data_IF_348560560061
#
_entry.id   IF_348560560061
#
_cell.length_a   1.000
_cell.length_b   1.000
_cell.length_c   1.000
_cell.angle_alpha   90.00
_cell.angle_beta   90.00
_cell.angle_gamma   90.00
#
_symmetry.space_group_name_H-M   'P 1'
#
loop_
_entity.id
_entity.type
_entity.pdbx_description
1 polymer ?
#
# COMPACT_ATOMS: atom_id res chain seq x y z
N UNK A 1 -10.87 -23.37 27.22
CA UNK A 1 -10.23 -22.44 26.89
C UNK A 1 -11.00 -21.90 25.70
N UNK A 2 -11.49 -22.29 25.21
CA UNK A 2 -12.12 -22.13 23.99
C UNK A 2 -13.66 -21.16 23.84
N UNK A 3 -14.77 -21.73 24.90
CA UNK A 3 -15.95 -21.05 25.36
C UNK A 3 -15.74 -19.80 25.94
N UNK A 4 -14.79 -19.11 27.08
CA UNK A 4 -14.00 -17.96 27.67
C UNK A 4 -13.91 -16.96 26.18
N UNK A 5 -13.01 -17.33 25.25
CA UNK A 5 -13.17 -16.48 24.17
C UNK A 5 -14.32 -16.26 23.55
N UNK A 6 -15.09 -17.17 22.98
CA UNK A 6 -16.90 -16.58 22.43
C UNK A 6 -17.43 -15.87 23.44
N UNK A 7 -17.33 -15.82 24.15
CA UNK A 7 -18.14 -14.91 25.81
C UNK A 7 -17.46 -13.35 25.49
N UNK A 8 -16.15 -13.35 25.35
CA UNK A 8 -15.45 -12.33 25.46
C UNK A 8 -15.69 -11.56 24.05
N UNK A 9 -15.39 -12.27 22.55
CA UNK A 9 -16.07 -11.45 21.58
C UNK A 9 -17.00 -10.80 21.79
N UNK A 10 -18.81 -12.04 21.82
CA UNK A 10 -19.78 -11.38 21.95
C UNK A 10 -20.01 -10.83 22.75
N UNK A 11 -19.42 -10.15 23.76
CA UNK A 11 -19.85 -8.92 24.76
C UNK A 11 -18.79 -7.78 24.17
N UNK A 12 -17.83 -7.60 23.78
CA UNK A 12 -17.08 -6.41 22.81
C UNK A 12 -17.57 -6.17 21.39
N UNK A 13 -18.33 -7.30 20.74
CA UNK A 13 -19.44 -7.16 19.46
C UNK A 13 -20.24 -6.15 19.89
N UNK A 14 -20.98 -6.33 21.33
CA UNK A 14 -22.50 -5.28 21.20
C UNK A 14 -21.84 -4.43 21.29
N UNK A 15 -20.39 -4.05 22.01
CA UNK A 15 -20.49 -2.14 21.82
C UNK A 15 -19.59 -1.59 20.94
N UNK A 16 -19.15 -2.52 20.14
CA UNK A 16 -18.46 -2.18 18.92
C UNK A 16 -19.18 -2.08 17.51
N UNK A 17 -20.45 -2.35 18.07
CA UNK A 17 -21.85 -2.01 17.06
C UNK A 17 -22.08 -0.54 17.42
N UNK A 18 -21.77 -0.15 18.59
CA UNK A 18 -22.65 1.52 19.11
C UNK A 18 -21.50 2.69 18.60
N UNK A 19 -20.08 2.14 18.57
CA UNK A 19 -19.35 3.65 17.86
C UNK A 19 -18.86 3.37 16.59
N UNK A 20 -18.81 4.92 16.20
CA UNK A 20 -18.20 5.35 14.86
C UNK A 20 -16.76 4.61 14.59
N UNK A 21 -16.23 4.40 16.17
CA UNK A 21 -14.41 3.87 15.50
C UNK A 21 -14.17 3.04 15.03
N UNK A 22 -15.23 2.27 15.36
CA UNK A 22 -15.32 0.66 14.67
C UNK A 22 -16.08 0.24 13.27
N UNK A 23 -15.97 1.18 12.71
CA UNK A 23 -16.56 1.17 11.44
C UNK A 23 -15.48 0.35 10.36
N UNK A 24 -14.05 1.56 10.73
CA UNK A 24 -12.83 1.11 9.84
C UNK A 24 -12.09 -0.45 10.02
N UNK A 25 -12.55 -1.07 11.22
CA UNK A 25 -12.40 -2.51 11.79
C UNK A 25 -13.50 -3.26 11.35
N UNK A 26 -14.55 -2.77 10.74
CA UNK A 26 -15.71 -4.03 10.30
C UNK A 26 -15.47 -4.77 9.43
N UNK A 27 -14.28 -5.25 8.53
CA UNK A 27 -14.26 -6.21 7.93
C UNK A 27 -13.26 -7.25 8.73
N UNK A 28 -12.05 -6.61 9.79
CA UNK A 28 -11.46 -7.64 10.20
C UNK A 28 -11.96 -8.16 11.27
N UNK A 29 -13.43 -7.50 11.86
CA UNK A 29 -14.35 -7.38 12.86
C UNK A 29 -15.33 -8.71 12.16
N UNK A 30 -15.99 -9.28 10.99
CA UNK A 30 -16.62 -9.65 10.36
C UNK A 30 -15.61 -11.06 10.42
N UNK A 31 -14.21 -11.22 10.18
CA UNK A 31 -13.30 -12.03 9.58
C UNK A 31 -12.71 -13.02 11.57
N UNK A 32 -12.53 -11.91 12.42
CA UNK A 32 -12.64 -12.46 13.54
C UNK A 32 -13.78 -12.82 14.59
N UNK A 33 -14.86 -12.82 13.77
CA UNK A 33 -16.50 -13.76 14.33
C UNK A 33 -16.09 -14.99 13.55
N UNK A 34 -15.90 -14.99 12.51
CA UNK A 34 -15.39 -16.74 11.67
C UNK A 34 -13.76 -16.92 12.53
N UNK A 35 -13.13 -16.78 13.35
CA UNK A 35 -12.31 -17.43 14.18
C UNK A 35 -10.89 -16.75 13.65
N UNK A 36 -10.52 -16.33 12.76
CA UNK A 36 -9.40 -15.74 11.87
C UNK A 36 -9.10 -14.78 13.31
N UNK A 37 -7.50 -14.71 13.42
CA UNK A 37 -6.53 -14.10 14.21
C UNK A 37 -5.57 -13.02 13.83
N UNK A 38 -5.11 -13.86 12.52
CA UNK A 38 -4.08 -12.55 11.87
C UNK A 38 -4.80 -12.32 10.51
N UNK A 39 -5.59 -10.98 10.70
CA UNK A 39 -5.71 -10.04 8.94
C UNK A 39 -4.43 -9.61 8.98
N UNK A 40 -4.17 -9.37 7.77
CA UNK A 40 -2.80 -8.48 7.19
C UNK A 40 -3.83 -7.84 6.12
N UNK A 41 -3.98 -6.52 6.14
CA UNK A 41 -4.48 -5.48 5.58
C UNK A 41 -2.84 -5.19 4.38
N UNK A 42 -3.36 -4.59 3.33
CA UNK A 42 -2.22 -4.96 1.99
C UNK A 42 -2.89 -3.48 1.13
N UNK A 43 -1.75 -2.85 1.05
CA UNK A 43 -2.11 -2.13 -0.39
C UNK A 43 -0.55 -1.61 -0.84
N UNK A 44 -0.34 -1.07 -1.68
CA UNK A 44 0.81 -0.58 -2.68
C UNK A 44 0.44 1.11 -3.01
N UNK A 45 1.89 1.48 -2.84
CA UNK A 45 2.37 2.83 -3.75
C UNK A 45 3.48 3.01 -4.87
N UNK A 46 2.83 4.02 -5.78
CA UNK A 46 3.68 4.25 -6.48
C UNK A 46 3.22 3.47 -7.63
N UNK A 47 2.15 3.46 -8.25
CA UNK A 47 1.76 2.58 -9.85
C UNK A 47 1.52 3.61 -10.98
N UNK A 48 1.25 4.85 -10.65
CA UNK A 48 1.14 5.69 -11.77
C UNK A 48 2.67 7.23 -12.10
N UNK A 49 3.67 6.58 -11.63
CA UNK A 49 4.80 7.69 -11.77
C UNK A 49 5.40 6.91 -12.68
N UNK A 50 6.35 7.90 -13.33
CA UNK A 50 6.97 7.96 -14.85
C UNK A 50 8.73 6.77 -14.36
N UNK A 51 8.71 7.15 -13.10
CA UNK A 51 10.05 6.33 -12.61
C UNK A 51 10.17 5.97 -10.91
N UNK A 52 10.87 5.52 -10.60
CA UNK A 52 10.86 4.58 -9.32
C UNK A 52 10.55 3.46 -9.30
N UNK A 53 10.38 2.27 -8.36
CA UNK A 53 9.67 1.47 -7.91
C UNK A 53 8.45 1.56 -7.22
N UNK A 54 7.77 0.43 -7.66
CA UNK A 54 6.54 0.35 -6.99
C UNK A 54 6.69 -0.68 -5.51
N UNK A 55 5.61 0.50 -4.43
CA UNK A 55 5.99 -0.73 -2.94
C UNK A 55 5.04 -0.98 -2.47
N UNK A 56 5.14 -2.28 -1.74
CA UNK A 56 3.79 -2.34 -1.08
C UNK A 56 4.25 -2.70 0.28
N UNK A 57 3.18 -2.92 1.09
CA UNK A 57 3.01 -3.05 2.83
C UNK A 57 2.39 -3.99 2.68
N UNK A 58 2.30 -4.70 3.76
CA UNK A 58 1.57 -5.73 4.66
C UNK A 58 1.32 -5.60 6.11
N UNK A 59 0.42 -5.09 6.73
CA UNK A 59 0.09 -5.10 8.64
C UNK A 59 -0.91 -5.86 8.86
N UNK A 60 -0.58 -6.54 10.14
CA UNK A 60 -1.45 -7.38 11.05
C UNK A 60 -1.37 -6.25 12.27
N UNK A 61 -2.51 -5.97 12.59
CA UNK A 61 -3.20 -5.50 14.14
C UNK A 61 -3.31 -6.78 14.99
N UNK A 62 -2.98 -6.61 16.25
CA UNK A 62 -3.44 -7.97 17.50
C UNK A 62 -5.03 -7.78 17.47
N UNK A 63 -5.62 -8.52 17.62
CA UNK A 63 -7.29 -8.48 17.47
C UNK A 63 -7.64 -8.01 18.71
N UNK A 64 -6.75 -7.92 19.77
CA UNK A 64 -7.32 -6.74 20.92
C UNK A 64 -7.30 -5.58 20.68
N UNK A 65 -7.02 -5.27 19.72
CA UNK A 65 -6.66 -3.90 18.73
C UNK A 65 -7.73 -3.63 17.87
N UNK A 66 -8.30 -5.08 17.13
CA UNK A 66 -9.39 -4.60 16.29
C UNK A 66 -10.98 -4.75 17.21
N UNK A 67 -10.52 -5.70 18.52
CA UNK A 67 -11.75 -5.58 19.36
C UNK A 67 -12.08 -4.56 20.51
N UNK A 68 -11.58 -3.03 20.45
CA UNK A 68 -11.50 -1.99 21.02
C UNK A 68 -10.34 -1.35 21.87
N UNK A 69 -9.15 -2.13 21.36
CA UNK A 69 -8.11 -1.67 21.79
C UNK A 69 -7.39 -0.90 21.43
N UNK A 70 -7.72 -0.21 20.17
CA UNK A 70 -6.62 0.61 18.69
C UNK A 70 -6.29 1.77 19.60
N UNK A 71 -4.85 2.07 19.54
CA UNK A 71 -3.92 2.99 19.99
C UNK A 71 -4.57 4.77 19.64
N UNK A 72 -4.70 5.70 20.63
CA UNK A 72 -5.31 6.77 20.18
C UNK A 72 -4.24 7.41 19.32
N UNK A 73 -3.25 7.10 19.21
CA UNK A 73 -2.21 7.92 18.48
C UNK A 73 -1.97 7.15 16.81
N UNK A 74 -2.56 5.92 16.98
CA UNK A 74 -3.13 5.51 15.78
C UNK A 74 -4.17 5.84 15.02
N UNK A 75 -5.42 6.66 15.50
CA UNK A 75 -6.86 7.25 15.00
C UNK A 75 -6.79 7.82 13.80
N UNK A 76 -5.99 8.53 13.51
CA UNK A 76 -5.65 9.49 11.96
C UNK A 76 -5.64 8.48 10.97
N UNK A 77 -5.02 7.32 11.28
CA UNK A 77 -4.89 6.36 10.05
C UNK A 77 -5.68 6.30 9.07
N UNK A 78 -5.15 6.38 8.11
CA UNK A 78 -6.61 6.87 6.61
C UNK A 78 -5.74 6.61 5.55
N UNK A 79 -6.46 6.92 4.48
CA UNK A 79 -5.65 6.97 3.40
C UNK A 79 -4.70 8.09 3.43
N UNK A 80 -3.88 7.47 3.08
CA UNK A 80 -2.42 8.14 2.70
C UNK A 80 -2.31 9.41 1.55
N UNK A 81 -3.22 9.72 1.28
CA UNK A 81 -3.49 10.86 0.17
C UNK A 81 -3.88 11.65 0.94
N UNK A 82 -4.88 11.36 1.78
CA UNK A 82 -5.79 12.37 2.62
C UNK A 82 -4.83 13.01 3.53
N UNK A 83 -3.84 12.75 3.94
CA UNK A 83 -2.97 12.84 5.17
C UNK A 83 -1.80 14.10 4.90
N UNK A 84 -1.63 14.58 5.49
CA UNK A 84 -0.60 15.97 5.30
C UNK A 84 1.19 14.88 5.42
N UNK A 85 2.20 14.93 4.70
CA UNK A 85 3.39 14.86 4.83
C UNK A 85 3.68 14.09 5.88
N UNK A 86 3.63 15.26 7.04
CA UNK A 86 4.27 15.53 8.13
C UNK A 86 3.38 14.12 9.35
N UNK A 87 1.95 14.52 9.00
CA UNK A 87 1.21 13.30 9.82
C UNK A 87 1.33 12.28 9.35
N UNK A 88 1.84 11.70 8.06
CA UNK A 88 1.87 10.52 6.99
C UNK A 88 3.41 10.07 8.33
N UNK A 89 4.30 10.59 8.34
CA UNK A 89 5.55 10.21 9.15
C UNK A 89 5.42 10.19 9.95
N UNK A 90 4.63 10.77 10.99
CA UNK A 90 3.95 10.63 12.58
C UNK A 90 3.92 9.52 12.40
N UNK A 91 2.53 8.89 11.64
CA UNK A 91 2.04 7.76 11.68
C UNK A 91 2.82 6.57 11.54
N UNK A 92 4.05 7.02 10.31
CA UNK A 92 4.62 5.58 10.24
C UNK A 92 5.23 5.46 11.21
N UNK A 93 6.04 6.04 11.50
CA UNK A 93 7.16 6.06 12.81
C UNK A 93 6.53 5.60 14.17
N UNK A 94 5.39 5.59 14.50
CA UNK A 94 4.63 5.33 14.83
C UNK A 94 4.23 3.94 14.95
N UNK A 95 3.64 3.03 13.83
CA UNK A 95 3.62 2.10 12.92
C UNK A 95 4.81 0.82 13.41
N UNK A 96 6.24 1.87 12.93
CA UNK A 96 7.14 0.88 13.05
C UNK A 96 7.92 0.33 14.36
N UNK A 97 7.85 1.76 15.41
CA UNK A 97 7.82 1.59 16.51
C UNK A 97 7.05 0.48 17.92
N UNK A 98 6.30 0.02 17.25
CA UNK A 98 5.59 -0.82 18.47
C UNK A 98 5.84 -2.47 17.59
N UNK A 99 6.09 -2.67 18.59
CA UNK A 99 6.39 -4.83 18.54
C UNK A 99 5.39 -5.50 18.29
N UNK A 100 3.83 -4.54 19.03
CA UNK A 100 2.72 -5.31 18.57
C UNK A 100 2.62 -5.20 16.95
N UNK A 101 2.61 -4.23 16.54
CA UNK A 101 2.43 -4.19 14.64
C UNK A 101 2.89 -4.99 14.20
N UNK A 102 2.61 -6.22 13.86
CA UNK A 102 3.64 -7.22 12.53
C UNK A 102 3.68 -6.71 11.41
N UNK A 103 4.30 -6.02 10.37
CA UNK A 103 4.45 -5.66 9.21
C UNK A 103 5.65 -5.84 8.46
N UNK A 104 5.65 -5.60 6.93
CA UNK A 104 6.19 -6.35 5.85
C UNK A 104 6.59 -4.53 5.21
N UNK A 105 7.45 -4.47 4.45
CA UNK A 105 7.52 -3.34 3.13
C UNK A 105 8.21 -4.04 2.05
N UNK A 106 8.18 -4.15 0.98
CA UNK A 106 9.31 -4.68 0.18
C UNK A 106 8.55 -3.62 -1.40
N UNK A 107 9.54 -3.62 -2.53
CA UNK A 107 9.40 -3.10 -3.85
C UNK A 107 9.95 -4.03 -4.52
N UNK A 108 9.32 -3.38 -6.21
CA UNK A 108 9.70 -3.96 -7.32
C UNK A 108 10.48 -2.84 -8.04
N UNK A 109 11.60 -2.99 -8.50
CA UNK A 109 12.93 -2.31 -9.49
C UNK A 109 11.66 -1.89 -10.92
N UNK A 110 12.19 -0.79 -11.32
CA UNK A 110 11.62 -0.29 -12.53
C UNK A 110 11.72 -1.16 -14.02
N UNK A 111 12.77 -1.92 -13.75
CA UNK A 111 13.26 -3.11 -14.34
C UNK A 111 12.46 -4.21 -14.23
N UNK A 112 11.83 -4.82 -13.70
CA UNK A 112 10.82 -5.81 -13.45
C UNK A 112 9.76 -5.20 -13.91
N UNK A 113 9.47 -3.80 -13.53
CA UNK A 113 7.95 -3.13 -13.90
C UNK A 113 8.12 -3.55 -15.49
N UNK A 114 9.07 -2.65 -16.18
CA UNK A 114 9.45 -2.99 -17.88
C UNK A 114 8.90 -4.34 -17.97
N UNK A 115 9.47 -5.10 -17.37
CA UNK A 115 9.37 -6.62 -18.01
C UNK A 115 8.07 -7.31 -18.00
N UNK A 116 7.43 -7.11 -16.51
CA UNK A 116 5.79 -7.85 -16.36
C UNK A 116 4.58 -7.10 -16.34
N UNK A 117 4.90 -5.96 -16.44
CA UNK A 117 4.03 -4.71 -16.41
C UNK A 117 3.81 -4.30 -15.21
N UNK A 118 3.26 -3.33 -15.37
CA UNK A 118 2.80 -2.38 -13.44
C UNK A 118 2.16 -3.30 -12.45
N UNK A 119 0.71 -3.72 -12.94
CA UNK A 119 -0.24 -4.72 -12.39
C UNK A 119 0.27 -5.73 -11.95
N UNK A 120 1.14 -6.57 -12.46
CA UNK A 120 1.86 -7.83 -11.62
C UNK A 120 3.19 -7.59 -10.93
N UNK A 121 4.01 -6.17 -11.24
CA UNK A 121 4.75 -6.08 -10.86
C UNK A 121 3.93 -5.51 -8.96
N UNK A 122 3.55 -4.48 -8.99
CA UNK A 122 2.27 -4.24 -8.33
C UNK A 122 1.57 -5.18 -7.20
N UNK A 123 1.45 -6.90 -7.81
CA UNK A 123 0.59 -8.09 -7.46
C UNK A 123 2.13 -8.95 -6.67
N UNK A 124 3.67 -8.37 -7.12
CA UNK A 124 4.46 -9.48 -6.79
C UNK A 124 5.13 -8.80 -5.30
N UNK A 125 4.86 -7.44 -5.16
CA UNK A 125 5.38 -6.56 -4.38
C UNK A 125 4.73 -6.88 -3.12
N UNK A 126 3.64 -6.96 -3.07
CA UNK A 126 2.39 -7.18 -2.49
C UNK A 126 2.29 -9.06 -1.92
N UNK A 127 2.39 -9.68 -2.91
CA UNK A 127 3.01 -10.85 -2.35
C UNK A 127 4.08 -11.21 -1.53
N UNK A 128 5.14 -10.54 -2.00
CA UNK A 128 6.80 -10.58 -1.12
C UNK A 128 6.79 -9.88 0.03
N UNK A 129 5.31 -8.68 0.49
CA UNK A 129 5.57 -8.31 1.83
C UNK A 129 4.17 -9.12 2.60
N UNK A 130 3.37 -9.94 2.08
CA UNK A 130 2.88 -10.90 3.07
C UNK A 130 3.72 -12.29 3.21
N UNK A 131 4.65 -12.44 2.24
CA UNK A 131 5.72 -13.67 2.65
C UNK A 131 6.57 -13.37 3.72
N UNK A 132 6.82 -12.04 3.89
CA UNK A 132 7.86 -11.57 4.96
C UNK A 132 7.01 -11.55 6.45
N UNK A 133 5.94 -11.07 6.65
CA UNK A 133 5.14 -11.20 7.50
C UNK A 133 5.33 -12.42 8.36
N UNK A 134 5.56 -12.57 10.07
CA UNK A 134 6.26 -13.13 11.26
C UNK A 134 5.20 -12.86 12.29
N UNK A 135 4.05 -13.50 12.82
CA UNK A 135 3.33 -14.76 12.01
C UNK A 135 3.18 -14.04 10.62
N UNK A 136 2.62 -15.85 9.92
CA UNK A 136 1.53 -15.43 8.61
C UNK A 136 0.26 -15.58 8.50
N UNK A 137 0.11 -14.60 8.16
CA UNK A 137 -1.35 -14.56 7.86
C UNK A 137 -2.48 -15.55 7.37
N UNK A 138 -3.95 -15.26 7.93
CA UNK A 138 -4.79 -16.06 7.65
C UNK A 138 -5.89 -15.91 6.63
N UNK A 139 -5.90 -14.93 6.91
CA UNK A 139 -6.94 -14.32 5.92
C UNK A 139 -5.63 -12.63 5.60
N UNK A 140 -5.96 -12.32 4.25
CA UNK A 140 -5.71 -11.09 3.71
C UNK A 140 -7.19 -9.91 3.30
N UNK A 141 -7.03 -8.94 3.64
CA UNK A 141 -8.03 -7.40 3.18
C UNK A 141 -6.86 -6.46 2.30
N UNK A 142 -7.20 -6.40 0.84
CA UNK A 142 -6.72 -6.16 -0.02
C UNK A 142 -7.36 -4.93 -0.59
N UNK A 143 -6.66 -3.82 -0.69
CA UNK A 143 -6.67 -2.59 -1.57
C UNK A 143 -7.49 -2.97 -2.83
N UNK A 144 -8.13 -2.38 -3.39
CA UNK A 144 -9.04 -2.48 -4.71
C UNK A 144 -9.45 -3.94 -5.06
N UNK A 145 -8.87 -4.36 -6.09
CA UNK A 145 -9.34 -5.57 -6.78
C UNK A 145 -8.73 -6.93 -6.54
N UNK A 146 -9.30 -8.25 -6.39
CA UNK A 146 -8.39 -9.31 -6.38
C UNK A 146 -7.33 -9.52 -6.63
N UNK A 147 -6.13 -9.91 -5.71
CA UNK A 147 -4.89 -10.14 -6.31
C UNK A 147 -5.15 -11.77 -7.08
N UNK A 148 -4.85 -11.90 -8.04
CA UNK A 148 -5.20 -13.42 -8.71
C UNK A 148 -3.93 -14.41 -8.27
N UNK A 149 -2.93 -13.88 -8.22
CA UNK A 149 -1.23 -14.21 -7.61
C UNK A 149 -1.73 -14.70 -6.49
N UNK A 150 -2.08 -14.13 -5.85
CA UNK A 150 -1.87 -14.51 -4.26
C UNK A 150 -2.42 -15.99 -3.54
N UNK A 151 -1.78 -16.43 -2.75
CA UNK A 151 -2.05 -17.66 -2.39
C UNK A 151 -3.28 -18.16 -0.72
N UNK A 152 -2.95 -17.09 -0.15
CA UNK A 152 -4.32 -16.55 1.17
C UNK A 152 -5.31 -15.95 0.43
N UNK A 153 -6.49 -16.60 1.38
CA UNK A 153 -7.70 -16.53 1.55
C UNK A 153 -7.84 -15.04 1.55
N UNK A 154 -8.48 -14.31 0.54
CA UNK A 154 -8.71 -12.48 0.74
C UNK A 154 -9.89 -12.23 0.31
N UNK A 155 -9.88 -10.90 0.72
CA UNK A 155 -11.27 -10.26 0.72
C UNK A 155 -10.60 -8.67 -0.15
N UNK A 156 -11.09 -8.66 -1.23
CA UNK A 156 -10.98 -7.18 -2.08
C UNK A 156 -11.65 -6.00 -1.17
N UNK A 157 -11.31 -4.60 -1.48
CA UNK A 157 -11.97 -3.84 -0.61
C UNK A 157 -11.59 -3.04 -1.43
N UNK A 158 -12.48 -1.94 -2.04
CA UNK A 158 -12.45 -1.18 -3.16
C UNK A 158 -12.41 0.47 -2.16
N UNK A 159 -11.15 1.08 -2.16
CA UNK A 159 -10.89 2.14 -1.17
C UNK A 159 -10.43 1.50 0.43
N UNK A 160 -10.02 0.54 0.24
CA UNK A 160 -10.26 -0.33 1.48
C UNK A 160 -9.05 0.61 2.14
N UNK A 161 -8.14 1.37 1.72
CA UNK A 161 -7.26 2.37 2.79
C UNK A 161 -8.04 3.56 3.75
N UNK A 162 -8.99 4.10 3.25
CA UNK A 162 -10.06 4.43 3.61
C UNK A 162 -11.12 3.82 4.58
N UNK A 163 -11.37 2.47 4.39
CA UNK A 163 -12.55 1.52 5.25
C UNK A 163 -11.42 0.65 6.16
N UNK A 164 -10.58 0.36 6.34
CA UNK A 164 -10.34 -0.21 7.14
C UNK A 164 -8.76 0.15 7.63
N UNK A 165 -8.39 0.37 8.98
CA UNK A 165 -7.20 0.59 9.74
C UNK A 165 -6.53 -0.20 9.08
N UNK A 166 -6.20 -1.41 8.96
CA UNK A 166 -5.15 -2.43 8.37
C UNK A 166 -4.75 -1.98 6.92
N UNK A 167 -5.25 -1.90 6.21
CA UNK A 167 -4.81 -1.45 4.50
C UNK A 167 -4.52 0.01 4.80
N UNK A 168 -4.78 0.80 5.17
CA UNK A 168 -4.78 2.26 5.81
C UNK A 168 -3.26 2.66 6.30
N UNK A 169 -3.02 1.40 7.24
CA UNK A 169 -1.60 1.05 7.69
C UNK A 169 -0.84 0.81 6.89
N UNK A 170 -0.98 -0.31 5.69
CA UNK A 170 -0.36 -0.58 4.73
C UNK A 170 0.14 0.58 3.44
N UNK A 171 -0.88 1.73 3.60
CA UNK A 171 -0.70 2.69 2.64
C UNK A 171 0.22 3.82 3.20
N UNK A 172 0.01 3.96 3.88
CA UNK A 172 1.40 4.87 4.84
C UNK A 172 2.44 4.22 4.95
N UNK A 173 2.53 3.11 5.06
CA UNK A 173 4.17 2.24 5.10
C UNK A 173 4.59 2.17 3.58
N UNK A 174 4.15 1.89 2.79
CA UNK A 174 3.98 1.75 1.27
C UNK A 174 4.33 2.85 0.75
N UNK A 175 3.73 4.30 0.81
CA UNK A 175 3.76 5.98 0.87
C UNK A 175 4.95 6.16 0.76
N UNK A 176 4.92 6.32 2.39
CA UNK A 176 6.54 7.13 3.31
C UNK A 176 7.43 6.21 2.69
N UNK A 177 8.29 4.90 2.50
CA UNK A 177 9.06 4.49 2.21
C UNK A 177 9.26 4.95 1.16
N UNK A 178 8.35 4.65 0.09
CA UNK A 178 8.87 4.70 -1.29
C UNK A 178 8.86 6.15 -1.35
N UNK A 179 8.40 7.64 -1.00
CA UNK A 179 8.39 9.12 -1.23
C UNK A 179 10.00 9.17 -0.38
N UNK A 180 10.59 8.38 0.92
CA UNK A 180 11.64 8.45 1.36
C UNK A 180 12.88 8.11 0.20
N UNK A 181 12.39 7.18 -0.49
CA UNK A 181 13.36 6.04 -1.25
C UNK A 181 13.76 7.66 -2.33
N UNK A 182 12.35 8.20 -3.27
CA UNK A 182 12.54 8.89 -4.22
C UNK A 182 13.33 10.57 -4.09
N UNK A 183 13.34 10.96 -2.46
CA UNK A 183 14.72 11.95 -2.33
C UNK A 183 15.52 11.38 -2.17
N UNK A 184 16.09 9.92 -2.26
CA UNK A 184 17.24 9.63 -1.79
C UNK A 184 18.08 9.51 -3.67
N UNK A 185 16.75 9.29 -4.27
CA UNK A 185 16.96 9.08 -5.98
C UNK A 185 17.11 10.28 -6.67
N UNK A 186 16.59 11.20 -5.91
CA UNK A 186 17.17 12.74 -6.45
C UNK A 186 18.54 13.20 -6.20
N UNK A 187 19.11 12.57 -5.19
CA UNK A 187 20.38 13.16 -4.71
C UNK A 187 21.66 12.31 -5.97
N UNK A 188 21.05 11.27 -6.14
CA UNK A 188 21.55 10.28 -7.66
C UNK A 188 21.48 10.83 -8.69
N UNK A 189 20.29 11.02 -9.24
CA UNK A 189 20.22 11.70 -10.57
C UNK A 189 19.62 13.06 -10.36
N UNK A 190 20.57 14.01 -10.14
CA UNK A 190 20.27 15.35 -9.83
C UNK A 190 19.59 15.77 -11.05
N UNK A 191 18.87 17.14 -11.04
CA UNK A 191 17.83 17.65 -12.24
C UNK A 191 17.09 17.38 -12.68
N UNK A 192 16.28 16.17 -12.24
CA UNK A 192 15.04 15.48 -12.53
C UNK A 192 13.83 16.07 -11.48
N UNK A 193 14.46 16.04 -10.56
CA UNK A 193 13.26 17.04 -9.13
C UNK A 193 12.32 16.02 -8.67
N UNK A 194 12.99 14.42 -8.51
CA UNK A 194 12.45 13.32 -7.78
C UNK A 194 12.13 13.88 -6.41
N UNK A 195 12.87 14.48 -5.49
CA UNK A 195 12.66 15.33 -4.65
C UNK A 195 11.28 16.15 -4.02
N UNK A 196 10.78 16.09 -5.58
CA UNK A 196 9.37 17.25 -5.31
C UNK A 196 8.06 16.10 -5.46
N UNK A 197 8.16 15.83 -6.82
CA UNK A 197 7.18 15.01 -7.23
C UNK A 197 7.51 13.27 -7.40
N UNK A 198 8.59 12.77 -6.96
CA UNK A 198 8.13 11.48 -6.45
C UNK A 198 8.40 10.59 -8.08
N UNK A 199 8.54 11.14 -8.83
CA UNK A 199 8.23 10.50 -10.37
C UNK A 199 7.19 10.32 -11.04
N UNK A 200 6.24 10.89 -10.83
CA UNK A 200 5.55 11.68 -10.95
C UNK A 200 5.50 12.40 -12.60
N UNK A 201 4.88 12.22 -13.47
CA UNK A 201 4.70 12.75 -15.32
C UNK A 201 4.39 14.25 -14.52
N UNK A 202 4.88 15.04 -13.92
CA UNK A 202 4.51 16.44 -13.70
C UNK A 202 4.98 17.52 -14.85
N UNK A 203 4.73 18.43 -15.34
CA UNK A 203 5.78 19.53 -16.26
C UNK A 203 6.76 19.53 -16.10
N UNK A 204 7.05 19.96 -14.97
CA UNK A 204 8.65 19.98 -14.38
C UNK A 204 9.58 18.64 -15.10
N UNK A 205 8.94 17.35 -14.08
CA UNK A 205 9.50 15.93 -14.46
C UNK A 205 9.47 15.38 -16.13
N UNK A 206 8.68 15.96 -17.09
CA UNK A 206 8.73 15.94 -18.39
C UNK A 206 9.43 17.00 -18.73
N UNK A 207 9.22 17.83 -18.73
CA UNK A 207 10.66 18.95 -18.84
C UNK A 207 12.31 18.57 -18.73
N UNK A 208 12.71 17.76 -17.43
CA UNK A 208 13.98 17.37 -17.51
C UNK A 208 13.99 15.89 -17.96
N UNK A 209 13.01 15.07 -18.50
CA UNK A 209 13.29 14.03 -19.25
C UNK A 209 13.91 14.40 -20.96
N UNK A 210 12.67 15.16 -21.25
CA UNK A 210 13.14 16.13 -22.43
C UNK A 210 14.75 16.91 -22.62
N UNK A 211 14.96 17.68 -21.59
CA UNK A 211 16.42 18.06 -21.39
C UNK A 211 17.98 16.92 -21.51
N UNK A 212 17.52 16.28 -20.37
CA UNK A 212 18.64 15.11 -19.64
C UNK A 212 18.01 14.14 -20.26
N UNK A 213 17.15 13.45 -20.92
CA UNK A 213 16.46 12.28 -21.65
C UNK A 213 16.45 11.32 -20.15
N UNK A 214 16.24 9.87 -20.54
CA UNK A 214 15.85 8.81 -19.33
C UNK A 214 17.02 8.54 -18.32
N UNK A 215 16.74 8.23 -17.08
CA UNK A 215 17.40 7.77 -15.93
C UNK A 215 17.40 6.10 -16.38
N UNK A 216 18.03 5.71 -15.51
CA UNK A 216 17.83 4.33 -15.01
C UNK A 216 16.76 3.66 -14.43
N UNK A 217 16.03 4.69 -13.59
CA UNK A 217 14.80 4.32 -12.76
C UNK A 217 14.02 4.68 -13.74
N UNK A 218 14.17 5.57 -14.87
CA UNK A 218 12.98 5.92 -15.77
C UNK A 218 11.94 4.30 -15.68
N UNK A 219 10.44 4.04 -16.41
CA UNK A 219 9.87 3.10 -16.92
C UNK A 219 9.69 3.18 -18.23
N UNK A 220 10.26 2.69 -18.87
CA UNK A 220 10.69 2.48 -20.46
C UNK A 220 9.57 2.43 -21.00
N UNK A 221 8.23 1.08 -20.31
CA UNK A 221 7.05 0.52 -20.38
C UNK A 221 5.86 1.63 -20.24
N UNK A 222 6.28 3.09 -19.85
CA UNK A 222 5.27 4.00 -19.84
C UNK A 222 5.59 5.03 -20.86
N UNK A 223 4.26 5.43 -21.06
CA UNK A 223 4.03 7.12 -21.88
C UNK A 223 4.75 8.34 -21.13
N UNK A 224 5.79 9.23 -21.44
CA UNK A 224 6.21 9.12 -22.84
C UNK A 224 7.44 7.88 -23.43
N UNK A 225 8.03 7.20 -22.96
CA UNK A 225 9.26 6.39 -23.49
C UNK A 225 8.81 5.19 -24.56
N UNK A 226 7.24 5.04 -24.23
CA UNK A 226 6.85 3.87 -25.32
C UNK A 226 7.12 4.50 -27.01
N UNK A 227 7.66 3.53 -27.53
CA UNK A 227 7.72 3.91 -29.13
C UNK A 227 6.16 4.41 -29.83
N UNK A 228 6.05 5.25 -30.56
CA UNK A 228 4.85 5.75 -31.13
C UNK A 228 4.43 5.28 -32.00
N UNK A 229 3.40 4.47 -31.83
CA UNK A 229 3.12 3.71 -32.88
C UNK A 229 2.80 4.30 -33.78
N UNK A 230 3.47 3.88 -35.45
CA UNK A 230 2.89 4.02 -36.48
C UNK A 230 1.64 4.85 -36.66
N UNK A 231 0.95 5.58 -36.68
CA UNK A 231 -0.50 5.63 -37.53
C UNK A 231 -0.86 4.70 -38.12
N UNK A 232 -1.73 3.51 -38.07
CA UNK A 232 -2.33 2.87 -39.14
C UNK A 232 -3.15 3.41 -40.25
N UNK A 233 -3.62 4.06 -39.88
CA UNK A 233 -4.30 4.99 -40.50
C UNK A 233 -3.83 6.24 -41.13
N UNK A 234 -2.83 6.33 -42.49
CA UNK A 234 -2.91 7.24 -43.25
C UNK A 234 -3.88 7.56 -44.18
N UNK A 235 -4.84 8.24 -44.01
CA UNK A 235 -5.66 8.51 -45.17
C UNK A 235 -5.14 8.27 -46.85
N UNK A 236 -5.79 7.80 -47.11
CA UNK A 236 -5.56 7.34 -48.33
C UNK A 236 -6.39 8.81 -49.22
N UNK A 237 -5.61 9.79 -49.57
CA UNK A 237 -6.23 10.89 -50.58
C UNK A 237 -6.75 10.04 -51.67
#
# INVERSE_FOLDING_TARGET
MVAGRAVLVSKYLSVARKTSRLRRFRHELTLVEQGVSRIAGVDEAGRGPLAGPVFAAAVIFPVEWILGGFPKSLREVNDSKQLTPETREVLFNELVSRPEVCYAITEVDCQMIDQINILRASHRAMNLALAQLRPAPEHVIVDGLRVKSMQFPQTPIVAGDAASFSIGAASILAKVSRDRLMVQLDQTYPGYGFAQHKGYGTPEHLAAIKALGACPIHRQSFSPFLPTQPQLFAESA
#
